data_IF_883343211680
#
_entry.id   IF_883343211680
#
_cell.length_a   1.000
_cell.length_b   1.000
_cell.length_c   1.000
_cell.angle_alpha   90.00
_cell.angle_beta   90.00
_cell.angle_gamma   90.00
#
_symmetry.space_group_name_H-M   'P 1'
#
loop_
_entity.id
_entity.type
_entity.pdbx_description
1 polymer ?
#
# COMPACT_ATOMS: atom_id res chain seq x y z
N UNK A 1 -14.63 -3.14 15.06
CA UNK A 1 -13.85 -3.38 16.17
C UNK A 1 -12.34 -4.78 15.92
N UNK A 2 -11.92 -4.09 16.34
CA UNK A 2 -10.62 -4.43 15.83
C UNK A 2 -9.86 -5.19 17.36
N UNK A 3 -9.77 -6.56 17.16
CA UNK A 3 -9.67 -6.87 18.38
C UNK A 3 -8.41 -8.55 17.96
N UNK A 4 -7.64 -8.70 19.12
CA UNK A 4 -6.56 -9.84 19.00
C UNK A 4 -7.03 -10.47 18.68
N UNK A 5 -6.73 -11.96 18.40
CA UNK A 5 -7.14 -13.29 18.24
C UNK A 5 -6.81 -14.31 19.31
N UNK A 6 -5.86 -13.38 19.69
CA UNK A 6 -4.87 -14.45 20.86
C UNK A 6 -4.65 -12.77 22.58
N UNK A 7 -5.64 -13.57 23.39
CA UNK A 7 -5.84 -12.80 24.26
C UNK A 7 -4.84 -12.79 25.44
N UNK A 8 -3.81 -13.97 25.41
CA UNK A 8 -2.67 -14.51 26.29
C UNK A 8 -2.00 -13.63 25.87
N UNK A 9 -0.97 -13.85 24.64
CA UNK A 9 0.43 -13.33 24.04
C UNK A 9 -0.26 -11.90 23.65
N UNK A 10 -1.31 -11.42 23.08
CA UNK A 10 -1.05 -10.34 22.07
C UNK A 10 -1.10 -9.97 20.98
N UNK A 11 -1.05 -9.31 20.09
CA UNK A 11 -0.53 -9.18 19.00
C UNK A 11 0.11 -8.10 18.87
N UNK A 12 1.09 -8.81 17.57
CA UNK A 12 2.52 -8.04 16.80
C UNK A 12 2.27 -6.15 17.03
N UNK A 13 1.24 -5.81 16.75
CA UNK A 13 1.20 -4.29 16.66
C UNK A 13 0.56 -3.54 17.45
N UNK A 14 0.60 -4.28 18.95
CA UNK A 14 0.04 -3.91 20.53
C UNK A 14 1.33 -3.54 21.02
N UNK A 15 1.56 -2.90 22.05
CA UNK A 15 2.58 -2.54 22.76
C UNK A 15 3.59 -3.83 23.65
N UNK A 16 4.47 -3.83 23.41
CA UNK A 16 5.40 -4.83 23.88
C UNK A 16 5.16 -5.08 25.36
N UNK A 17 4.57 -6.24 25.36
CA UNK A 17 4.27 -7.12 26.73
C UNK A 17 5.53 -7.95 27.19
N UNK A 18 5.56 -8.45 28.59
CA UNK A 18 6.56 -9.53 28.98
C UNK A 18 6.69 -10.96 27.99
N UNK A 19 5.50 -11.06 27.16
CA UNK A 19 5.10 -12.37 26.66
C UNK A 19 5.02 -12.02 24.72
N UNK A 20 5.98 -12.20 24.36
CA UNK A 20 6.11 -12.29 22.94
C UNK A 20 5.17 -12.52 21.86
N UNK A 21 4.49 -11.60 21.03
CA UNK A 21 3.06 -12.51 20.48
C UNK A 21 3.53 -12.55 19.35
N UNK A 22 2.68 -13.46 18.26
CA UNK A 22 3.07 -14.34 17.31
C UNK A 22 2.23 -13.75 16.10
N UNK A 23 1.22 -13.61 16.55
CA UNK A 23 0.34 -12.95 15.62
C UNK A 23 -0.18 -11.92 14.91
N UNK A 24 -0.38 -11.38 14.21
CA UNK A 24 -1.50 -10.02 13.32
C UNK A 24 -2.29 -10.33 13.86
N UNK A 25 -2.87 -9.04 14.17
CA UNK A 25 -4.78 -8.45 14.66
C UNK A 25 -5.33 -8.83 12.88
N UNK A 26 -6.53 -9.07 12.74
CA UNK A 26 -7.19 -8.91 12.01
C UNK A 26 -7.44 -7.71 11.10
N UNK A 27 -7.57 -6.26 11.96
CA UNK A 27 -7.04 -4.93 11.22
C UNK A 27 -5.60 -5.05 10.94
N UNK A 28 -4.38 -5.52 11.22
CA UNK A 28 -3.43 -5.03 10.72
C UNK A 28 -3.23 -5.90 8.96
N UNK A 29 -3.54 -7.15 9.06
CA UNK A 29 -3.67 -7.95 7.80
C UNK A 29 -4.58 -6.97 6.95
N UNK A 30 -5.53 -6.32 7.17
CA UNK A 30 -6.89 -5.86 6.23
C UNK A 30 -5.93 -4.40 6.23
N UNK A 31 -5.26 -3.78 6.43
CA UNK A 31 -4.60 -2.78 6.49
C UNK A 31 -3.01 -2.97 5.35
N UNK A 32 -2.80 -4.14 6.00
CA UNK A 32 -1.73 -4.58 4.69
C UNK A 32 -2.44 -5.01 3.35
N UNK A 33 -3.38 -5.67 3.31
CA UNK A 33 -4.02 -5.72 2.23
C UNK A 33 -4.24 -4.53 1.29
N UNK A 34 -5.43 -3.85 2.03
CA UNK A 34 -5.27 -1.84 1.65
C UNK A 34 -4.38 -1.47 0.91
N UNK A 35 -2.77 -1.13 1.60
CA UNK A 35 -1.75 -0.83 1.37
C UNK A 35 -1.43 -1.57 -0.11
N UNK A 36 -1.63 -2.86 -0.25
CA UNK A 36 -0.90 -3.35 -1.80
C UNK A 36 -2.32 -2.78 -2.72
N UNK A 37 -3.35 -2.76 -2.40
CA UNK A 37 -4.54 -2.59 -3.35
C UNK A 37 -4.29 -1.38 -3.74
N UNK A 38 -3.80 -0.02 -2.65
CA UNK A 38 -3.58 1.31 -3.14
C UNK A 38 -2.15 1.53 -3.83
N UNK A 39 -1.85 0.37 -4.23
CA UNK A 39 -0.32 0.28 -5.26
C UNK A 39 0.87 0.46 -4.62
N UNK A 40 0.96 -0.28 -2.85
CA UNK A 40 2.38 -0.18 -2.50
C UNK A 40 3.08 -1.23 -2.75
N UNK A 41 4.26 -1.58 -2.09
CA UNK A 41 5.24 -2.69 -2.08
C UNK A 41 5.21 -3.02 -3.38
N UNK A 42 5.22 -3.27 -4.43
CA UNK A 42 5.74 -3.08 -5.72
C UNK A 42 7.01 -4.00 -5.73
N UNK A 43 7.92 -3.65 -5.24
CA UNK A 43 9.30 -4.49 -4.95
C UNK A 43 9.24 -5.76 -4.16
N UNK A 44 7.66 -6.24 -3.81
CA UNK A 44 7.70 -7.17 -2.56
C UNK A 44 7.38 -8.54 -3.38
N UNK A 45 7.11 -8.44 -4.92
CA UNK A 45 6.47 -9.52 -6.08
C UNK A 45 7.58 -10.18 -6.16
N UNK A 46 8.78 -10.22 -6.32
CA UNK A 46 9.75 -10.44 -6.90
C UNK A 46 10.72 -11.74 -6.16
N UNK A 47 10.43 -12.99 -6.13
CA UNK A 47 10.71 -14.14 -5.53
C UNK A 47 12.25 -14.16 -5.29
N UNK A 48 13.42 -14.44 -4.31
CA UNK A 48 14.56 -14.45 -4.15
C UNK A 48 15.05 -15.99 -5.00
N UNK A 49 16.02 -16.22 -5.66
CA UNK A 49 16.67 -17.57 -6.21
C UNK A 49 17.91 -18.27 -5.10
N UNK A 50 18.76 -17.17 -4.48
CA UNK A 50 19.72 -17.24 -3.95
C UNK A 50 19.44 -16.80 -2.35
N UNK A 51 19.30 -17.73 -1.61
CA UNK A 51 19.56 -17.46 -0.06
C UNK A 51 21.12 -17.31 0.78
N UNK A 52 21.13 -16.95 1.94
CA UNK A 52 22.24 -16.77 2.39
C UNK A 52 22.93 -17.74 3.16
N UNK A 53 22.06 -19.05 3.04
CA UNK A 53 22.07 -20.20 4.04
C UNK A 53 22.09 -21.41 2.97
N UNK A 54 22.72 -22.38 3.25
CA UNK A 54 22.82 -23.61 2.17
C UNK A 54 21.02 -23.88 1.57
N UNK A 55 21.09 -24.38 0.48
CA UNK A 55 20.22 -24.88 -0.37
C UNK A 55 19.14 -25.90 0.26
N UNK A 56 17.96 -25.65 0.61
CA UNK A 56 16.88 -26.46 1.47
C UNK A 56 15.59 -27.10 0.89
N UNK A 57 15.16 -28.22 0.13
CA UNK A 57 14.59 -28.53 -0.82
C UNK A 57 13.11 -28.81 0.26
N UNK A 58 12.39 -27.91 -0.02
CA UNK A 58 10.85 -27.85 0.53
C UNK A 58 10.60 -26.59 1.52
N UNK A 59 11.91 -25.70 1.28
CA UNK A 59 11.39 -24.51 1.95
C UNK A 59 10.82 -23.64 0.71
N UNK A 60 10.80 -23.81 -0.70
CA UNK A 60 9.70 -23.08 -1.47
C UNK A 60 10.61 -22.34 -2.22
N UNK A 61 12.63 -22.16 -2.18
CA UNK A 61 12.65 -21.41 -3.01
C UNK A 61 13.62 -22.13 -3.93
N UNK A 62 13.66 -21.76 -5.23
CA UNK A 62 14.58 -22.24 -6.29
C UNK A 62 15.85 -21.93 -5.96
N UNK A 63 16.59 -23.40 -5.58
CA UNK A 63 18.01 -22.76 -5.34
C UNK A 63 19.25 -23.37 -5.76
N UNK A 64 20.63 -23.64 -5.76
CA UNK A 64 21.46 -24.09 -6.58
C UNK A 64 21.42 -25.46 -6.42
N UNK A 65 21.00 -25.93 -7.41
CA UNK A 65 21.10 -27.42 -7.75
C UNK A 65 19.12 -28.21 -8.03
N UNK A 66 18.55 -27.35 -7.81
CA UNK A 66 17.24 -27.58 -8.03
C UNK A 66 16.72 -27.22 -8.90
N UNK A 67 15.86 -27.86 -9.49
CA UNK A 67 14.72 -27.75 -10.57
C UNK A 67 13.93 -26.87 -10.52
N UNK A 68 13.20 -27.52 -9.01
CA UNK A 68 11.73 -26.89 -8.19
C UNK A 68 11.70 -27.06 -7.25
N UNK A 69 11.25 -26.15 -6.24
CA UNK A 69 10.53 -26.09 -4.81
C UNK A 69 9.09 -25.74 -4.37
N UNK A 70 7.94 -26.76 -4.62
CA UNK A 70 6.80 -26.84 -4.26
C UNK A 70 6.28 -26.06 -3.03
N UNK A 71 7.42 -25.89 -1.75
CA UNK A 71 7.09 -25.76 -0.37
C UNK A 71 7.21 -27.52 0.30
N UNK A 72 6.47 -26.66 1.38
CA UNK A 72 6.46 -27.79 2.37
C UNK A 72 5.49 -28.72 1.75
N UNK A 73 5.37 -30.40 2.30
CA UNK A 73 4.18 -31.07 2.05
C UNK A 73 3.45 -30.93 1.85
N UNK A 74 2.92 -29.61 3.03
CA UNK A 74 1.27 -29.65 2.71
C UNK A 74 0.92 -28.79 1.58
N UNK A 75 1.85 -27.96 0.71
CA UNK A 75 2.09 -26.89 0.19
C UNK A 75 2.14 -27.46 -1.44
N UNK A 76 2.80 -28.60 -1.38
CA UNK A 76 3.18 -29.44 -2.66
C UNK A 76 1.55 -29.77 -2.67
N UNK A 77 0.73 -30.77 -1.71
CA UNK A 77 0.06 -31.13 -2.21
C UNK A 77 -1.29 -30.04 -2.74
N UNK A 78 -1.23 -29.22 -2.49
CA UNK A 78 -2.40 -28.17 -3.02
C UNK A 78 -1.56 -27.69 -4.33
N UNK A 79 -0.09 -27.00 -4.91
CA UNK A 79 -0.18 -26.71 -5.93
C UNK A 79 1.76 -27.29 -6.30
N UNK A 80 1.71 -27.78 -7.23
CA UNK A 80 3.16 -27.95 -8.33
C UNK A 80 3.81 -29.31 -7.61
N UNK A 81 3.13 -30.23 -6.89
CA UNK A 81 3.79 -31.80 -6.29
C UNK A 81 3.40 -32.49 -7.28
N UNK A 82 2.45 -32.62 -8.31
CA UNK A 82 2.80 -33.54 -9.75
C UNK A 82 3.44 -33.29 -10.11
N UNK A 83 4.03 -32.04 -10.41
CA UNK A 83 5.01 -31.37 -10.91
C UNK A 83 6.75 -31.81 -11.08
N UNK A 84 6.74 -31.80 -9.66
CA UNK A 84 7.96 -31.55 -8.57
C UNK A 84 8.20 -32.62 -7.49
N UNK A 85 9.37 -33.91 -7.77
CA UNK A 85 9.65 -34.53 -7.21
C UNK A 85 10.71 -34.67 -6.39
N UNK A 86 10.86 -34.64 -5.41
CA UNK A 86 12.47 -34.50 -4.36
C UNK A 86 13.22 -33.25 -5.42
N UNK A 87 12.98 -31.76 -5.22
CA UNK A 87 13.10 -30.77 -6.21
C UNK A 87 13.83 -31.04 -7.92
N UNK A 88 13.56 -31.75 -8.14
CA UNK A 88 13.67 -32.18 -9.52
C UNK A 88 12.22 -32.40 -9.93
N UNK A 89 11.83 -31.36 -11.72
CA UNK A 89 10.60 -31.36 -12.29
C UNK A 89 10.52 -32.90 -12.82
N UNK A 90 9.32 -33.01 -13.01
CA UNK A 90 8.41 -34.41 -13.67
C UNK A 90 8.69 -34.69 -14.92
N UNK A 91 8.28 -35.76 -15.51
CA UNK A 91 8.46 -36.33 -17.08
C UNK A 91 7.63 -35.12 -17.45
N UNK A 92 8.17 -34.27 -18.45
CA UNK A 92 7.44 -33.12 -19.44
C UNK A 92 7.02 -32.19 -18.73
N UNK A 93 7.58 -32.01 -17.57
CA UNK A 93 6.80 -30.55 -16.42
C UNK A 93 8.13 -29.61 -16.96
N UNK A 94 7.72 -28.29 -17.22
CA UNK A 94 8.52 -27.25 -17.59
C UNK A 94 8.53 -26.56 -16.43
N UNK A 95 7.65 -26.54 -15.44
CA UNK A 95 7.20 -25.81 -14.28
C UNK A 95 6.21 -26.10 -13.22
N UNK A 96 6.64 -25.96 -11.61
CA UNK A 96 6.02 -26.48 -10.86
C UNK A 96 5.05 -25.94 -9.85
N UNK A 97 5.45 -24.44 -9.48
CA UNK A 97 4.10 -23.36 -8.98
C UNK A 97 4.29 -22.14 -9.65
N UNK A 98 3.61 -21.30 -9.10
CA UNK A 98 3.84 -19.98 -9.73
C UNK A 98 2.38 -19.33 -10.82
N UNK A 99 2.19 -18.19 -11.03
CA UNK A 99 1.01 -17.58 -11.52
C UNK A 99 0.81 -18.03 -12.61
N UNK A 100 2.28 -17.95 -13.84
CA UNK A 100 2.68 -18.58 -14.93
C UNK A 100 2.82 -20.31 -14.79
N UNK A 101 2.30 -20.92 -13.86
CA UNK A 101 2.34 -22.50 -14.46
C UNK A 101 1.02 -22.87 -14.63
N UNK A 102 0.46 -23.72 -15.38
CA UNK A 102 -0.56 -24.08 -15.76
C UNK A 102 -0.26 -25.70 -16.14
N UNK A 103 -0.51 -27.02 -15.00
CA UNK A 103 -0.53 -27.96 -15.18
C UNK A 103 0.97 -28.59 -15.66
N UNK A 104 1.67 -27.94 -15.22
CA UNK A 104 3.00 -28.45 -15.37
C UNK A 104 3.65 -27.81 -16.71
N UNK A 105 2.89 -26.68 -16.87
CA UNK A 105 3.29 -26.04 -18.43
C UNK A 105 3.22 -24.41 -18.34
N UNK A 106 4.52 -23.67 -18.65
CA UNK A 106 3.95 -22.48 -19.06
C UNK A 106 3.04 -21.94 -19.57
N UNK A 107 2.57 -20.78 -19.03
CA UNK A 107 1.54 -20.03 -19.56
C UNK A 107 1.83 -19.57 -20.78
N UNK A 108 0.73 -19.21 -21.78
CA UNK A 108 1.33 -18.49 -22.88
C UNK A 108 2.04 -17.06 -22.94
N UNK A 109 2.97 -16.64 -23.54
CA UNK A 109 3.22 -15.50 -23.59
C UNK A 109 2.06 -13.93 -23.64
N UNK A 110 1.97 -12.89 -22.50
CA UNK A 110 0.56 -12.29 -22.17
C UNK A 110 -0.44 -12.40 -21.87
N UNK A 111 -0.65 -13.82 -21.09
CA UNK A 111 -1.53 -14.15 -20.30
C UNK A 111 -1.31 -13.17 -19.07
N UNK A 112 -2.42 -12.41 -18.55
CA UNK A 112 -2.32 -11.69 -17.43
C UNK A 112 -2.39 -11.73 -16.23
N UNK A 113 -1.21 -12.24 -15.41
CA UNK A 113 -0.60 -13.19 -13.86
C UNK A 113 -0.75 -11.75 -13.21
N UNK A 114 -1.36 -10.65 -13.00
CA UNK A 114 -1.42 -9.80 -12.46
C UNK A 114 -2.22 -8.57 -12.67
N UNK A 115 -3.33 -8.07 -12.07
CA UNK A 115 -4.33 -6.96 -13.27
C UNK A 115 -3.50 -5.69 -12.23
N UNK A 116 -3.72 -4.83 -13.01
CA UNK A 116 -3.30 -3.22 -12.37
C UNK A 116 -4.44 -3.27 -10.90
N UNK A 117 -4.09 -2.46 -10.06
CA UNK A 117 -4.71 -2.50 -8.68
C UNK A 117 -5.63 -0.47 -8.70
N UNK A 118 -4.91 -0.10 -9.33
CA UNK A 118 -4.87 1.29 -9.56
C UNK A 118 -4.38 2.07 -10.56
N UNK A 119 -4.82 3.17 -10.86
CA UNK A 119 -4.38 4.08 -12.27
C UNK A 119 -2.90 4.39 -12.23
N UNK A 120 -2.28 4.06 -11.50
CA UNK A 120 -1.04 4.42 -11.18
C UNK A 120 0.14 3.55 -11.50
N UNK A 121 -1.00 1.78 -11.28
CA UNK A 121 -0.31 0.85 -11.70
C UNK A 121 -0.20 -0.14 -13.10
N UNK A 122 0.40 -0.70 -13.36
CA UNK A 122 0.56 -1.76 -14.74
C UNK A 122 0.30 -2.96 -14.43
N UNK A 123 -0.36 -3.67 -15.36
CA UNK A 123 -0.80 -4.82 -15.34
C UNK A 123 0.72 -5.75 -15.68
N UNK A 124 0.83 -6.67 -15.25
CA UNK A 124 2.12 -7.82 -15.79
C UNK A 124 1.13 -8.94 -16.41
N UNK A 125 1.93 -9.70 -17.18
CA UNK A 125 2.05 -10.60 -18.51
C UNK A 125 2.86 -11.53 -18.16
N UNK A 126 2.40 -13.09 -18.22
CA UNK A 126 3.14 -14.11 -18.23
C UNK A 126 4.48 -14.07 -19.49
N UNK A 127 5.86 -14.12 -19.07
CA UNK A 127 6.45 -14.03 -20.39
C UNK A 127 6.28 -15.39 -21.34
N UNK A 128 5.82 -16.06 -21.01
CA UNK A 128 5.92 -17.68 -22.17
C UNK A 128 7.49 -18.68 -21.83
N UNK A 129 8.18 -18.32 -20.99
CA UNK A 129 9.37 -18.61 -20.46
C UNK A 129 10.20 -18.96 -19.10
N UNK A 130 8.70 -18.72 -18.09
CA UNK A 130 8.61 -18.47 -16.96
C UNK A 130 7.58 -19.12 -16.38
N UNK A 131 7.54 -19.67 -14.46
CA UNK A 131 6.17 -19.64 -14.22
C UNK A 131 6.08 -18.72 -13.15
N UNK A 132 7.40 -17.96 -13.11
CA UNK A 132 6.57 -16.56 -12.17
C UNK A 132 6.04 -15.60 -13.37
N UNK A 133 5.32 -14.53 -12.50
CA UNK A 133 5.02 -13.65 -12.90
C UNK A 133 6.76 -12.45 -13.21
N UNK A 134 6.25 -11.79 -13.81
CA UNK A 134 7.28 -10.58 -13.77
C UNK A 134 7.41 -9.86 -12.67
N UNK A 135 8.40 -9.23 -12.47
CA UNK A 135 8.71 -7.68 -11.17
C UNK A 135 7.60 -7.16 -11.26
N UNK A 136 6.79 -6.97 -10.25
CA UNK A 136 5.58 -5.54 -10.22
C UNK A 136 6.10 -4.40 -10.00
N UNK A 137 5.81 -3.65 -11.73
CA UNK A 137 6.26 -2.45 -11.96
C UNK A 137 4.92 -1.48 -11.84
N UNK A 138 4.66 0.07 -11.78
CA UNK A 138 4.06 1.06 -11.98
C UNK A 138 4.43 2.14 -12.27
N UNK A 139 3.43 2.93 -12.86
CA UNK A 139 3.70 4.42 -13.66
C UNK A 139 4.65 4.97 -12.82
N UNK A 140 5.54 5.84 -13.56
CA UNK A 140 7.03 6.54 -13.28
C UNK A 140 6.29 7.83 -12.32
N UNK A 141 7.19 8.29 -11.05
CA UNK A 141 6.35 9.13 -10.58
C UNK A 141 5.99 11.10 -11.50
N UNK A 142 4.43 11.29 -10.94
CA UNK A 142 4.18 12.39 -11.93
C UNK A 142 2.86 11.84 -12.66
N UNK A 143 2.72 10.86 -13.20
CA UNK A 143 1.46 10.79 -13.55
C UNK A 143 0.24 11.28 -13.39
N UNK A 144 -1.01 11.63 -14.12
CA UNK A 144 -1.71 11.83 -13.57
C UNK A 144 -2.71 10.69 -12.97
N UNK A 145 -3.43 10.57 -12.18
CA UNK A 145 -4.63 9.56 -11.54
C UNK A 145 -5.79 10.02 -10.62
N UNK A 146 -6.81 9.29 -10.76
CA UNK A 146 -8.15 9.38 -9.95
C UNK A 146 -8.68 11.18 -11.00
N UNK A 147 -9.15 10.65 -12.51
CA UNK A 147 -9.20 11.70 -13.03
C UNK A 147 -8.59 13.36 -13.49
N UNK A 148 -7.46 13.03 -12.85
CA UNK A 148 -6.11 14.18 -12.81
C UNK A 148 -6.12 15.21 -11.91
N UNK A 149 -6.83 14.55 -10.71
CA UNK A 149 -7.22 15.14 -9.32
C UNK A 149 -5.67 15.09 -8.93
N UNK A 150 -4.90 13.93 -9.08
CA UNK A 150 -3.76 12.83 -8.33
C UNK A 150 -2.63 12.86 -9.24
N UNK A 151 -1.60 12.53 -8.25
CA UNK A 151 -0.30 12.50 -9.63
C UNK A 151 0.12 11.05 -9.02
N UNK A 152 0.77 10.12 -9.57
CA UNK A 152 1.24 8.23 -9.30
C UNK A 152 2.72 9.16 -8.74
N UNK A 153 2.93 8.70 -7.08
CA UNK A 153 4.01 8.56 -6.56
C UNK A 153 4.35 7.56 -5.83
N UNK A 154 5.06 6.36 -6.57
CA UNK A 154 5.74 4.68 -6.18
C UNK A 154 4.98 3.98 -6.16
N UNK A 155 4.00 4.89 -7.35
CA UNK A 155 2.88 2.94 -7.41
C UNK A 155 1.77 4.08 -7.02
N UNK A 156 1.49 4.86 -6.34
CA UNK A 156 0.08 5.50 -5.55
C UNK A 156 0.02 6.74 -6.16
N UNK A 157 -1.70 6.61 -6.24
CA UNK A 157 -2.39 7.99 -6.78
C UNK A 157 -2.33 8.84 -5.36
N UNK A 158 -1.81 10.08 -5.32
CA UNK A 158 -1.92 10.93 -4.21
C UNK A 158 -2.86 11.87 -4.34
N UNK A 159 -3.93 11.87 -4.06
CA UNK A 159 -4.52 13.21 -3.58
C UNK A 159 -4.80 13.84 -2.26
N UNK A 160 -5.54 14.75 -2.14
CA UNK A 160 -5.80 15.76 -1.03
C UNK A 160 -6.57 14.57 -0.07
N UNK A 161 -8.07 13.96 -0.90
CA UNK A 161 -9.07 13.51 -0.61
C UNK A 161 -8.35 12.11 0.17
N UNK A 162 -7.50 11.51 -0.59
CA UNK A 162 -7.04 9.97 -0.02
C UNK A 162 -6.31 10.27 1.03
N UNK A 163 -5.56 11.77 1.22
CA UNK A 163 -4.52 11.86 2.37
C UNK A 163 -5.44 12.36 3.47
N UNK A 164 -6.68 13.03 3.26
CA UNK A 164 -7.74 13.36 4.33
C UNK A 164 -8.46 11.80 5.11
N UNK A 165 -8.77 11.18 4.08
CA UNK A 165 -9.58 9.67 3.78
C UNK A 165 -8.01 8.77 4.88
N UNK A 166 -6.83 8.75 4.54
CA UNK A 166 -5.99 7.99 5.18
C UNK A 166 -6.01 8.51 6.84
N UNK A 167 -5.89 9.79 6.81
CA UNK A 167 -5.95 9.77 8.46
C UNK A 167 -7.40 10.04 9.07
N UNK A 168 -8.35 10.54 8.71
CA UNK A 168 -9.00 10.84 9.53
C UNK A 168 -10.60 10.32 9.09
N UNK A 169 -10.50 9.48 7.96
CA UNK A 169 -11.68 8.63 7.19
C UNK A 169 -12.58 9.84 6.26
N UNK A 170 -12.15 10.80 6.15
CA UNK A 170 -12.96 11.86 5.48
C UNK A 170 -12.43 12.50 4.46
N UNK A 171 -13.25 13.05 3.53
CA UNK A 171 -12.40 14.13 2.31
C UNK A 171 -11.86 15.17 2.40
N UNK A 172 -11.78 15.61 1.28
CA UNK A 172 -10.90 17.20 1.53
C UNK A 172 -11.90 17.96 1.81
N UNK A 173 -11.64 19.13 2.24
CA UNK A 173 -12.48 20.63 2.15
C UNK A 173 -12.68 21.00 0.77
N UNK A 174 -13.84 21.62 0.86
CA UNK A 174 -14.01 22.51 -0.53
C UNK A 174 -12.46 23.55 -1.11
N UNK A 175 -12.28 23.60 -1.86
CA UNK A 175 -11.31 24.59 -2.55
C UNK A 175 -11.14 25.65 -1.76
N UNK A 176 -12.18 26.61 -1.53
CA UNK A 176 -13.16 27.75 -0.60
C UNK A 176 -12.37 27.64 0.47
N UNK A 177 -12.08 26.70 1.00
CA UNK A 177 -12.26 26.95 2.46
C UNK A 177 -9.80 27.08 2.39
N UNK A 178 -9.48 26.23 1.29
CA UNK A 178 -7.93 26.33 0.84
C UNK A 178 -7.79 28.08 0.76
N UNK A 179 -8.63 28.70 -0.57
CA UNK A 179 -8.12 29.64 -0.99
C UNK A 179 -8.53 30.74 0.01
N UNK A 180 -9.23 30.51 1.45
CA UNK A 180 -9.29 31.63 2.55
C UNK A 180 -8.44 31.52 3.55
N UNK A 181 -8.14 30.04 4.46
CA UNK A 181 -7.46 30.33 5.64
C UNK A 181 -6.06 30.27 5.09
N UNK A 182 -5.42 29.23 4.29
CA UNK A 182 -4.31 29.07 4.10
C UNK A 182 -3.68 30.66 3.58
N UNK A 183 -4.13 32.03 2.76
CA UNK A 183 -3.65 32.85 3.05
C UNK A 183 -3.95 33.84 3.92
N UNK A 184 -4.18 33.22 5.13
CA UNK A 184 -4.34 33.99 6.23
C UNK A 184 -3.21 34.29 7.04
N UNK A 185 -2.50 32.74 6.91
CA UNK A 185 -0.86 32.40 7.27
C UNK A 185 -1.53 32.72 9.19
N UNK A 186 -2.33 31.90 9.88
CA UNK A 186 -2.76 31.61 11.27
C UNK A 186 -2.14 30.00 11.26
N UNK A 187 -2.78 30.14 12.68
CA UNK A 187 -2.79 28.49 13.29
C UNK A 187 -3.79 27.07 12.29
N UNK A 188 -4.61 27.86 11.45
CA UNK A 188 -5.98 27.15 10.94
C UNK A 188 -6.18 27.28 9.59
N UNK A 189 -4.59 27.58 9.05
CA UNK A 189 -3.99 27.80 7.78
C UNK A 189 -3.34 28.40 7.62
N UNK A 190 -2.14 27.91 6.86
CA UNK A 190 -1.02 28.45 6.69
C UNK A 190 0.12 27.22 5.57
N UNK A 191 1.31 27.81 5.43
CA UNK A 191 2.09 27.35 4.29
C UNK A 191 3.64 26.65 5.21
N UNK A 192 3.35 26.50 6.32
CA UNK A 192 4.16 25.92 7.30
C UNK A 192 4.73 27.10 8.35
N UNK A 193 5.63 27.13 9.16
CA UNK A 193 6.39 27.90 10.26
C UNK A 193 7.39 28.72 9.51
N UNK A 194 7.63 30.14 9.87
CA UNK A 194 8.56 30.82 9.40
C UNK A 194 9.73 29.98 9.79
N UNK A 195 11.37 30.78 9.60
CA UNK A 195 12.41 30.48 10.04
C UNK A 195 12.62 30.25 11.29
N UNK A 196 12.08 31.38 12.06
CA UNK A 196 12.16 30.72 13.60
C UNK A 196 10.90 30.11 14.04
N UNK A 197 10.15 29.28 13.57
CA UNK A 197 9.34 28.56 14.31
C UNK A 197 8.09 29.02 14.68
N UNK A 198 8.18 30.71 15.60
CA UNK A 198 7.27 31.16 15.90
C UNK A 198 6.18 31.61 15.47
N UNK A 199 6.42 32.23 13.98
CA UNK A 199 4.83 32.53 13.26
C UNK A 199 4.79 31.82 11.99
N UNK A 200 3.67 31.94 11.57
CA UNK A 200 3.01 30.88 10.66
C UNK A 200 3.12 32.00 9.23
N UNK A 201 3.95 31.22 8.08
CA UNK A 201 3.77 31.52 6.90
C UNK A 201 2.08 31.46 5.68
N UNK A 202 2.17 32.96 5.70
CA UNK A 202 0.45 33.28 4.49
C UNK A 202 1.16 32.60 3.58
N UNK A 203 0.14 31.60 3.16
CA UNK A 203 0.45 30.86 1.33
C UNK A 203 0.41 32.18 0.42
N UNK A 204 0.78 31.78 -0.88
CA UNK A 204 0.85 32.72 -2.12
C UNK A 204 -0.45 32.19 -2.88
N UNK A 205 -1.11 32.90 -3.58
CA UNK A 205 -2.18 32.35 -4.29
C UNK A 205 -2.28 30.72 -5.24
N UNK A 206 -1.12 30.62 -5.99
CA UNK A 206 -0.28 29.46 -6.42
C UNK A 206 -0.47 28.27 -5.09
N UNK A 207 -0.04 28.97 -4.32
CA UNK A 207 0.39 27.75 -3.36
C UNK A 207 -0.51 27.13 -2.44
N UNK A 208 -1.81 28.40 -2.91
CA UNK A 208 -2.89 27.60 -1.36
C UNK A 208 -3.58 26.29 -1.40
N UNK A 209 -3.14 25.65 -2.24
CA UNK A 209 -3.43 23.90 -1.81
C UNK A 209 -2.29 22.57 -1.51
N UNK A 210 -1.37 23.65 -1.13
CA UNK A 210 0.00 22.87 -0.82
C UNK A 210 0.57 23.08 0.98
N UNK A 211 -0.39 24.00 0.88
CA UNK A 211 -0.39 24.49 2.25
C UNK A 211 -0.86 23.63 3.65
N UNK A 212 -1.21 24.02 4.40
CA UNK A 212 -2.12 23.11 6.05
C UNK A 212 -3.46 22.69 5.23
N UNK A 213 -3.13 20.78 5.73
CA UNK A 213 -4.42 20.35 5.15
C UNK A 213 -5.87 20.41 5.62
N UNK A 214 -6.95 20.79 4.15
CA UNK A 214 -7.99 21.14 5.32
C UNK A 214 -9.08 19.38 4.93
N UNK A 215 -9.71 19.11 5.94
CA UNK A 215 -10.44 18.18 5.43
C UNK A 215 -11.83 18.41 6.70
N UNK A 216 -12.88 17.87 5.68
CA UNK A 216 -14.53 18.06 5.95
C UNK A 216 -14.92 17.16 7.37
N UNK A 217 -15.72 17.03 7.70
CA UNK A 217 -16.56 16.41 8.72
C UNK A 217 -15.74 15.40 9.83
N UNK A 218 -14.40 16.02 10.19
CA UNK A 218 -13.75 15.52 11.15
C UNK A 218 -14.34 14.92 12.23
N UNK A 219 -13.69 14.14 12.66
CA UNK A 219 -14.05 13.42 14.43
C UNK A 219 -12.81 13.57 15.05
N UNK A 220 -12.89 13.74 15.86
CA UNK A 220 -11.64 14.44 16.95
C UNK A 220 -10.78 13.27 17.35
N UNK A 221 -10.50 12.49 16.54
CA UNK A 221 -9.01 11.16 16.54
C UNK A 221 -8.77 11.01 15.44
N UNK A 222 -7.43 11.32 14.87
CA UNK A 222 -6.55 10.59 13.60
C UNK A 222 -6.43 9.40 13.85
N UNK A 223 -5.96 8.31 12.72
CA UNK A 223 -6.52 6.93 12.68
C UNK A 223 -5.14 6.44 13.05
N UNK A 224 -4.15 7.00 12.80
CA UNK A 224 -2.53 7.25 13.29
C UNK A 224 -2.08 8.30 13.59
N UNK A 225 -1.01 8.27 14.45
CA UNK A 225 -0.16 8.99 15.04
C UNK A 225 -0.73 9.74 16.04
N UNK A 226 -0.13 10.98 17.05
CA UNK A 226 -0.99 11.54 17.95
C UNK A 226 -1.32 12.98 17.55
N UNK A 227 -2.17 13.67 18.03
CA UNK A 227 -3.01 14.85 17.89
C UNK A 227 -2.09 16.08 18.55
N UNK A 228 -1.36 16.53 18.01
CA UNK A 228 -0.74 18.09 18.50
C UNK A 228 -1.77 18.79 18.39
N UNK A 229 -1.89 19.84 19.58
CA UNK A 229 -3.06 20.62 19.98
C UNK A 229 -4.76 20.61 19.80
N UNK A 230 -5.39 21.53 19.49
CA UNK A 230 -6.75 21.11 18.97
C UNK A 230 -7.12 21.15 17.08
N UNK A 231 -8.03 20.21 17.01
CA UNK A 231 -8.17 20.67 15.80
C UNK A 231 -8.92 21.82 15.45
N UNK A 232 -8.28 22.28 14.04
CA UNK A 232 -8.99 23.77 13.46
C UNK A 232 -10.45 23.33 12.82
N UNK A 233 -11.47 24.67 13.38
CA UNK A 233 -12.62 24.29 12.88
C UNK A 233 -13.12 25.70 12.36
N UNK A 234 -13.90 25.92 11.19
CA UNK A 234 -14.35 27.24 10.90
C UNK A 234 -15.10 26.84 9.63
N UNK A 235 -16.38 27.09 10.16
CA UNK A 235 -17.24 27.08 8.71
C UNK A 235 -17.53 28.77 7.88
N UNK A 236 -17.93 28.62 6.59
CA UNK A 236 -17.36 29.20 5.87
C UNK A 236 -18.89 30.01 4.52
N UNK A 237 -19.29 30.64 4.79
CA UNK A 237 -20.49 30.70 3.91
C UNK A 237 -20.41 31.03 2.65
N UNK A 238 -20.76 30.23 1.67
CA UNK A 238 -20.10 30.40 0.09
C UNK A 238 -21.05 29.83 -1.01
N UNK A 239 -21.70 30.39 -1.67
CA UNK A 239 -22.69 30.41 -2.92
C UNK A 239 -23.85 29.46 -2.24
N UNK A 240 -24.76 30.32 -0.69
CA UNK A 240 -25.89 29.95 -0.24
C UNK A 240 -25.30 28.48 0.14
N UNK A 241 -24.34 28.01 0.64
CA UNK A 241 -23.92 26.40 1.25
C UNK A 241 -22.81 27.28 2.47
N UNK A 242 -23.24 26.41 3.67
CA UNK A 242 -22.32 26.33 4.74
C UNK A 242 -20.82 24.93 4.44
N UNK A 243 -19.76 25.28 4.59
CA UNK A 243 -18.58 24.59 4.07
C UNK A 243 -18.25 24.57 5.63
N UNK A 244 -17.62 23.36 6.21
CA UNK A 244 -16.90 23.06 7.29
C UNK A 244 -15.52 23.04 6.40
N UNK A 245 -14.46 24.12 7.24
CA UNK A 245 -12.92 23.79 7.01
C UNK A 245 -12.39 23.86 8.28
N UNK A 246 -11.87 22.37 8.24
CA UNK A 246 -11.29 21.67 9.51
C UNK A 246 -9.82 21.10 9.25
#
# INVERSE_FOLDING_TARGET
>A
DCRCPDPWLGCIMEDTGYYLPRKFSRCSVEEYVRFLQDGGGSCLFNKPTKLLDSPECGNGFVEQGEECDCGSQVECSRAGGACCKKCTLTHDAMCSNGLCCNRCRYELRGVVCRDAVDDCDIPEACPGDSSQCPPNVHKLDGYMCDAGQGRCYGGRCKTRDGQCEALWGHNSADRVCYERLNTEGTEKGNCGRDSSGQGWIQCSKPDVLCGFLLCSNMTMKPRYGDLDGEVTSLTIYHQNKYLDCQ
#
